data_IF_161080865683
#
_entry.id   IF_161080865683
#
_cell.length_a   1.000
_cell.length_b   1.000
_cell.length_c   1.000
_cell.angle_alpha   90.00
_cell.angle_beta   90.00
_cell.angle_gamma   90.00
#
_symmetry.space_group_name_H-M   'P 1'
#
loop_
_entity.id
_entity.type
_entity.pdbx_description
1 polymer ?
#
# COMPACT_ATOMS: atom_id res chain seq x y z
N UNK A 1 -0.65 -10.78 -17.15
CA UNK A 1 0.13 -10.81 -15.49
C UNK A 1 0.86 -11.28 -15.33
N UNK A 2 1.95 -11.85 -14.76
CA UNK A 2 2.21 -12.38 -13.76
C UNK A 2 1.33 -13.08 -12.41
N UNK A 3 1.17 -14.54 -12.03
CA UNK A 3 -0.02 -14.49 -10.93
C UNK A 3 0.46 -14.46 -10.13
N UNK A 4 2.42 -14.52 -9.64
CA UNK A 4 2.75 -13.66 -8.45
C UNK A 4 2.34 -12.84 -8.53
N UNK A 5 2.41 -11.45 -9.42
CA UNK A 5 2.27 -10.69 -9.43
C UNK A 5 0.64 -9.42 -8.81
N UNK A 6 -0.25 -10.42 -9.79
CA UNK A 6 -1.80 -10.39 -9.27
C UNK A 6 -1.79 -10.65 -7.70
N UNK A 7 -1.32 -11.91 -7.37
CA UNK A 7 -1.17 -12.44 -5.87
C UNK A 7 -0.90 -11.08 -4.96
N UNK A 8 0.46 -10.26 -5.16
CA UNK A 8 1.35 -9.59 -4.49
C UNK A 8 -0.03 -8.18 -4.65
N UNK A 9 -0.71 -7.63 -5.31
CA UNK A 9 -1.11 -6.87 -5.32
C UNK A 9 -2.92 -6.69 -4.64
N UNK A 10 -3.30 -7.97 -4.48
CA UNK A 10 -4.52 -8.30 -4.04
C UNK A 10 -3.88 -8.39 -2.17
N UNK A 11 -3.01 -8.55 -1.77
CA UNK A 11 -2.53 -9.08 -0.70
C UNK A 11 -1.98 -7.70 -0.12
N UNK A 12 -1.32 -6.29 -1.29
CA UNK A 12 -1.24 -5.40 -0.89
C UNK A 12 -2.56 -4.68 -0.77
N UNK A 13 -2.98 -4.59 -1.59
CA UNK A 13 -4.83 -4.16 -1.50
C UNK A 13 -5.67 -4.20 -0.29
N UNK A 14 -5.82 -5.82 0.06
CA UNK A 14 -6.23 -6.17 1.51
C UNK A 14 -5.91 -5.76 3.08
N UNK A 15 -4.10 -5.44 2.73
CA UNK A 15 -3.20 -5.18 4.04
C UNK A 15 -3.46 -3.19 3.78
N UNK A 16 -4.07 -2.17 2.85
CA UNK A 16 -4.50 -1.79 2.83
C UNK A 16 -5.72 -1.20 3.16
N UNK A 17 -6.53 -2.10 3.10
CA UNK A 17 -8.03 -1.59 3.53
C UNK A 17 -8.43 -2.23 4.84
N UNK A 18 -7.62 -2.93 5.42
CA UNK A 18 -7.52 -3.71 6.78
C UNK A 18 -7.12 -2.44 7.45
N UNK A 19 -5.80 -1.90 7.25
CA UNK A 19 -5.38 -0.29 7.74
C UNK A 19 -6.61 0.83 7.91
N UNK A 20 -6.87 0.95 6.60
CA UNK A 20 -7.87 1.68 6.45
C UNK A 20 -9.36 1.77 7.54
N UNK A 21 -9.67 0.65 7.90
CA UNK A 21 -10.68 0.11 8.56
C UNK A 21 -10.66 0.06 10.24
N UNK A 22 -8.96 -0.06 10.39
CA UNK A 22 -9.08 0.34 11.77
C UNK A 22 -9.23 1.83 12.23
N UNK A 23 -8.11 2.32 10.86
CA UNK A 23 -8.44 3.81 11.31
C UNK A 23 -9.68 4.63 11.48
N UNK A 24 -10.73 4.06 10.74
CA UNK A 24 -12.14 4.27 10.52
C UNK A 24 -12.88 3.63 12.38
N UNK A 25 -12.39 2.89 12.80
CA UNK A 25 -13.03 2.78 13.78
C UNK A 25 -12.02 3.53 15.05
N UNK A 26 -10.87 3.86 14.60
CA UNK A 26 -10.22 4.93 16.04
C UNK A 26 -11.01 6.25 15.71
N UNK A 27 -11.89 6.61 14.24
CA UNK A 27 -12.15 7.90 14.19
C UNK A 27 -13.37 7.80 15.11
N UNK A 28 -14.00 6.78 14.86
CA UNK A 28 -15.30 6.71 15.89
C UNK A 28 -15.53 6.86 17.50
N UNK A 29 -13.92 6.43 17.73
CA UNK A 29 -13.36 6.26 18.59
C UNK A 29 -13.03 7.73 19.29
N UNK A 30 -13.10 8.41 18.39
CA UNK A 30 -12.54 10.02 18.97
C UNK A 30 -13.97 10.40 19.04
N UNK A 31 -15.12 10.23 18.31
CA UNK A 31 -16.19 11.23 17.85
C UNK A 31 -16.83 10.50 19.73
N UNK A 32 -16.54 9.49 19.88
CA UNK A 32 -17.58 8.43 21.24
C UNK A 32 -16.61 9.11 22.91
N UNK A 33 -15.41 9.41 22.46
CA UNK A 33 -14.23 9.82 23.64
C UNK A 33 -14.86 10.90 24.66
N UNK A 34 -15.41 10.45 26.07
CA UNK A 34 -15.67 11.42 27.08
C UNK A 34 -15.23 12.66 27.19
N UNK A 35 -14.00 12.76 27.13
CA UNK A 35 -13.04 13.62 27.40
C UNK A 35 -12.44 14.27 26.29
N UNK A 36 -12.12 15.86 26.54
CA UNK A 36 -11.40 16.38 25.48
C UNK A 36 -9.91 16.00 25.11
N UNK A 37 -9.52 15.67 26.15
CA UNK A 37 -7.69 15.16 26.09
C UNK A 37 -8.35 14.11 25.32
N UNK A 38 -9.05 12.99 25.94
CA UNK A 38 -8.85 11.40 25.14
C UNK A 38 -9.30 11.62 23.37
N UNK A 39 -10.02 12.74 23.35
CA UNK A 39 -10.05 12.67 21.95
C UNK A 39 -8.77 13.37 21.31
N UNK A 40 -8.30 14.23 22.15
CA UNK A 40 -7.11 14.99 21.40
C UNK A 40 -6.13 13.80 21.06
N UNK A 41 -5.75 12.93 22.21
CA UNK A 41 -4.52 12.01 21.87
C UNK A 41 -5.05 10.89 21.23
N UNK A 42 -6.52 10.70 20.78
CA UNK A 42 -6.65 9.71 19.69
C UNK A 42 -6.64 10.59 18.12
N UNK A 43 -7.20 11.74 18.24
CA UNK A 43 -6.61 12.11 16.88
C UNK A 43 -5.41 12.37 16.25
N UNK A 44 -4.15 12.95 17.25
CA UNK A 44 -2.97 13.31 17.27
C UNK A 44 -2.49 11.91 16.60
N UNK A 45 -3.34 10.26 17.41
CA UNK A 45 -2.54 9.40 16.84
C UNK A 45 -3.28 8.68 15.84
N UNK A 46 -3.97 9.35 15.51
CA UNK A 46 -4.65 9.00 13.74
C UNK A 46 -3.98 10.16 12.67
N UNK A 47 -3.83 10.76 12.80
CA UNK A 47 -3.03 12.38 12.39
C UNK A 47 -1.76 11.41 11.81
N UNK A 48 -0.82 10.86 12.67
CA UNK A 48 0.23 10.04 12.29
C UNK A 48 0.03 9.00 11.54
N UNK A 49 -0.91 7.78 12.05
CA UNK A 49 -1.24 6.63 11.09
C UNK A 49 -1.98 7.29 9.93
N UNK A 50 -2.74 8.27 9.66
CA UNK A 50 -3.22 8.97 8.62
C UNK A 50 -2.18 8.96 7.68
N UNK A 51 -0.44 9.93 7.79
CA UNK A 51 0.63 9.77 7.14
C UNK A 51 1.34 8.43 6.95
N UNK A 52 1.19 8.20 7.61
CA UNK A 52 1.95 6.16 7.42
C UNK A 52 1.18 5.64 6.01
N UNK A 53 -0.57 5.59 6.28
CA UNK A 53 -1.35 4.74 5.77
C UNK A 53 -0.91 5.56 4.08
N UNK A 54 -0.60 6.87 4.06
CA UNK A 54 -0.39 7.62 2.60
C UNK A 54 0.72 6.96 2.12
N UNK A 55 2.18 7.13 2.93
CA UNK A 55 3.66 6.41 2.06
C UNK A 55 3.22 5.26 1.89
N UNK A 56 2.40 4.32 2.94
CA UNK A 56 2.11 2.98 1.83
C UNK A 56 1.43 2.94 0.65
N UNK A 57 0.19 3.92 1.02
CA UNK A 57 -0.18 3.96 -0.81
C UNK A 57 0.70 4.05 -1.84
N UNK A 58 1.79 5.51 -1.67
CA UNK A 58 2.53 5.69 -2.48
C UNK A 58 3.48 4.49 -2.78
N UNK A 59 4.10 3.93 -2.17
CA UNK A 59 5.02 2.82 -1.97
C UNK A 59 3.79 1.45 -3.10
N UNK A 60 3.13 1.19 -2.77
CA UNK A 60 1.86 0.85 -3.36
C UNK A 60 1.97 0.84 -5.16
N UNK A 61 1.45 2.14 -5.13
CA UNK A 61 1.44 2.79 -6.14
C UNK A 61 2.84 2.96 -7.24
N UNK A 62 4.03 2.87 -6.19
CA UNK A 62 5.18 2.79 -7.78
C UNK A 62 5.64 1.33 -7.94
N UNK A 63 5.16 0.60 -6.55
CA UNK A 63 5.35 -1.16 -7.17
C UNK A 63 4.14 -0.77 -8.30
N UNK A 64 3.58 -0.38 -8.72
CA UNK A 64 2.53 -1.21 -9.49
C UNK A 64 3.36 -0.43 -10.75
N UNK A 65 3.80 0.97 -10.69
CA UNK A 65 4.47 1.80 -12.03
C UNK A 65 5.74 0.95 -12.46
N UNK A 66 6.30 0.53 -11.44
CA UNK A 66 7.55 -0.69 -11.48
C UNK A 66 7.57 -1.76 -12.80
N UNK A 67 6.18 -2.38 -12.03
CA UNK A 67 5.88 -3.12 -13.21
C UNK A 67 5.44 -3.26 -14.28
N UNK A 68 4.67 -2.05 -14.98
CA UNK A 68 4.53 -0.83 -15.83
C UNK A 68 5.87 -1.15 -16.88
N UNK A 69 7.32 -0.73 -16.26
CA UNK A 69 8.40 -0.49 -16.98
C UNK A 69 9.10 -1.24 -16.69
N UNK A 70 9.10 -2.56 -16.58
CA UNK A 70 10.12 -3.44 -16.92
C UNK A 70 9.85 -3.97 -18.41
N UNK A 71 11.13 -3.80 -19.10
CA UNK A 71 10.84 -4.27 -20.36
C UNK A 71 10.89 -5.97 -20.44
N UNK A 72 10.05 -6.30 -20.99
CA UNK A 72 9.71 -7.84 -21.19
C UNK A 72 10.81 -8.23 -22.41
N UNK A 73 12.27 -7.91 -22.32
CA UNK A 73 13.11 -8.22 -22.80
C UNK A 73 14.11 -9.33 -22.00
N UNK A 74 13.66 -10.20 -22.20
CA UNK A 74 14.42 -11.24 -22.82
C UNK A 74 13.89 -11.62 -24.30
N UNK A 75 14.26 -10.96 -25.24
CA UNK A 75 14.83 -10.73 -26.43
C UNK A 75 15.78 -11.83 -26.58
N UNK A 76 15.21 -13.41 -27.15
CA UNK A 76 16.15 -14.38 -27.42
C UNK A 76 17.37 -14.00 -27.86
N UNK A 77 18.49 -13.67 -27.11
CA UNK A 77 20.10 -13.45 -27.72
C UNK A 77 20.25 -14.57 -28.70
N UNK A 78 19.70 -14.45 -30.19
CA UNK A 78 20.56 -15.55 -31.16
C UNK A 78 21.43 -15.21 -31.10
N UNK A 79 22.55 -16.51 -30.54
CA UNK A 79 23.69 -16.76 -30.81
C UNK A 79 23.81 -16.45 -31.88
N UNK A 80 24.83 -15.95 -33.08
CA UNK A 80 25.39 -16.46 -33.98
C UNK A 80 26.10 -17.59 -34.07
N UNK A 81 25.66 -18.80 -34.69
CA UNK A 81 26.70 -19.83 -34.80
C UNK A 81 27.53 -19.87 -35.38
N UNK A 82 28.68 -19.59 -34.38
CA UNK A 82 30.01 -19.82 -34.87
C UNK A 82 30.16 -21.50 -36.06
N UNK A 83 30.64 -20.90 -37.37
CA UNK A 83 30.80 -22.12 -38.16
C UNK A 83 32.03 -23.13 -37.70
#
# INVERSE_FOLDING_TARGET
MDESLKRLRERIAKQIAEREAALASLRDGAEQARTKHDRERILLTLAVLDEELAGWKQVAARIEQAVLFEPRNHRAIRMPALR
#
